data_IF_281465663553
#
_entry.id   IF_281465663553
#
_cell.length_a   1.000
_cell.length_b   1.000
_cell.length_c   1.000
_cell.angle_alpha   90.00
_cell.angle_beta   90.00
_cell.angle_gamma   90.00
#
_symmetry.space_group_name_H-M   'P 1'
#
loop_
_entity.id
_entity.type
_entity.pdbx_description
1 polymer ?
#
# COMPACT_ATOMS: atom_id res chain seq x y z
N UNK A 1 45.38 -44.77 -37.61
CA UNK A 1 44.63 -44.48 -36.30
C UNK A 1 45.62 -43.60 -35.37
N UNK A 2 45.35 -41.88 -35.26
CA UNK A 2 45.74 -41.33 -34.10
C UNK A 2 45.88 -39.93 -34.15
N UNK A 3 43.84 -39.68 -34.23
CA UNK A 3 43.39 -38.15 -34.24
C UNK A 3 42.52 -38.18 -32.90
N UNK A 4 41.69 -39.35 -32.50
CA UNK A 4 40.96 -38.79 -31.82
C UNK A 4 41.45 -39.11 -30.35
N UNK A 5 42.34 -39.47 -29.83
CA UNK A 5 42.71 -39.42 -28.30
C UNK A 5 43.56 -38.28 -27.79
N UNK A 6 44.30 -37.23 -28.45
CA UNK A 6 44.37 -35.97 -28.26
C UNK A 6 43.01 -34.45 -28.16
N UNK A 7 41.78 -34.73 -28.38
CA UNK A 7 40.65 -33.82 -28.59
C UNK A 7 39.95 -34.11 -27.38
N UNK A 8 40.55 -35.60 -26.54
CA UNK A 8 39.79 -35.96 -25.13
C UNK A 8 40.15 -35.80 -23.73
N UNK A 9 41.59 -35.21 -24.17
CA UNK A 9 42.57 -34.75 -22.79
C UNK A 9 41.90 -33.44 -22.88
N UNK A 10 42.33 -32.46 -23.98
CA UNK A 10 42.19 -30.95 -23.59
C UNK A 10 40.90 -30.37 -23.37
N UNK A 11 39.69 -31.06 -22.79
CA UNK A 11 38.13 -30.62 -22.82
C UNK A 11 38.28 -31.59 -21.29
N UNK A 12 38.87 -32.42 -21.11
CA UNK A 12 38.94 -32.75 -19.63
C UNK A 12 39.80 -31.86 -19.14
N UNK A 13 41.00 -30.87 -19.47
CA UNK A 13 42.16 -30.22 -18.56
C UNK A 13 41.43 -29.38 -18.21
N UNK A 14 40.70 -28.41 -19.36
CA UNK A 14 39.61 -27.35 -19.58
C UNK A 14 38.79 -27.15 -18.59
N UNK A 15 37.75 -28.77 -18.57
CA UNK A 15 36.79 -28.65 -17.48
C UNK A 15 36.97 -28.99 -15.97
N UNK A 16 38.66 -29.39 -15.65
CA UNK A 16 39.18 -29.48 -14.42
C UNK A 16 39.47 -27.82 -13.89
N UNK A 17 39.92 -26.95 -14.65
CA UNK A 17 40.33 -25.94 -14.17
C UNK A 17 39.18 -24.67 -14.20
N UNK A 18 38.60 -24.72 -14.75
CA UNK A 18 37.05 -23.90 -14.59
C UNK A 18 36.32 -24.51 -13.34
N UNK A 19 36.29 -25.78 -12.72
CA UNK A 19 36.06 -26.03 -11.99
C UNK A 19 36.72 -25.81 -10.23
N UNK A 20 38.07 -25.58 -10.60
CA UNK A 20 39.14 -25.00 -9.46
C UNK A 20 39.05 -24.09 -9.19
N UNK A 21 38.78 -22.87 -10.45
CA UNK A 21 38.74 -21.62 -9.99
C UNK A 21 37.26 -20.92 -9.80
N UNK A 22 36.25 -21.84 -9.83
CA UNK A 22 34.98 -21.56 -9.44
C UNK A 22 35.11 -21.83 -8.14
N UNK A 23 35.86 -23.13 -7.53
CA UNK A 23 35.69 -23.63 -6.16
C UNK A 23 36.61 -22.13 -5.14
N UNK A 24 37.72 -21.51 -5.80
CA UNK A 24 38.82 -20.91 -5.38
C UNK A 24 37.91 -19.48 -5.17
N UNK A 25 36.87 -19.00 -5.69
CA UNK A 25 35.86 -17.96 -5.99
C UNK A 25 34.31 -18.38 -4.80
N UNK A 26 34.62 -19.60 -4.81
CA UNK A 26 33.30 -19.81 -3.90
C UNK A 26 34.24 -19.31 -2.30
N UNK A 27 35.23 -19.97 -2.09
CA UNK A 27 35.91 -20.16 -0.34
C UNK A 27 36.38 -18.44 -0.60
N UNK A 28 36.64 -17.34 -1.44
CA UNK A 28 36.75 -16.59 -1.07
C UNK A 28 35.62 -15.28 -0.90
N UNK A 29 34.10 -15.92 -1.27
CA UNK A 29 32.73 -14.85 -1.22
C UNK A 29 32.71 -15.41 0.27
N UNK A 30 32.71 -17.28 0.84
CA UNK A 30 32.54 -17.43 1.87
C UNK A 30 33.55 -16.80 3.24
N UNK A 31 34.74 -16.53 3.24
CA UNK A 31 35.78 -16.10 3.91
C UNK A 31 35.34 -14.13 3.62
N UNK A 32 34.72 -13.53 2.41
CA UNK A 32 34.16 -12.47 2.75
C UNK A 32 32.91 -12.28 3.51
N UNK A 33 31.88 -13.02 3.43
CA UNK A 33 30.52 -13.45 4.34
C UNK A 33 30.84 -13.34 6.02
N UNK A 34 32.08 -14.38 5.79
CA UNK A 34 32.49 -14.62 7.55
C UNK A 34 32.58 -12.51 7.77
N UNK A 35 33.85 -12.47 7.42
CA UNK A 35 34.04 -11.11 7.81
C UNK A 35 33.07 -10.02 7.78
N UNK A 36 32.02 -9.75 6.60
CA UNK A 36 30.97 -8.81 6.78
C UNK A 36 30.07 -9.23 8.37
N UNK A 37 29.56 -10.55 8.54
CA UNK A 37 28.98 -10.87 9.35
C UNK A 37 29.69 -10.46 11.26
N UNK A 38 31.25 -10.55 10.90
CA UNK A 38 31.83 -10.37 11.99
C UNK A 38 32.08 -8.83 12.45
N UNK A 39 31.96 -8.38 11.54
CA UNK A 39 31.96 -6.74 11.33
C UNK A 39 30.72 -5.91 11.41
N UNK A 40 29.41 -6.52 11.19
CA UNK A 40 28.05 -5.97 11.01
C UNK A 40 27.20 -6.74 11.50
N UNK A 41 27.55 -7.75 12.32
CA UNK A 41 26.33 -8.50 13.16
C UNK A 41 25.93 -9.71 11.88
N UNK A 42 25.44 -10.61 12.50
CA UNK A 42 25.39 -11.77 11.82
C UNK A 42 23.80 -11.72 11.10
N UNK A 43 23.68 -12.13 9.65
CA UNK A 43 22.35 -11.45 9.25
C UNK A 43 22.72 -10.12 8.18
N UNK A 44 23.80 -9.34 8.35
CA UNK A 44 23.87 -8.55 7.43
C UNK A 44 24.03 -8.70 6.14
N UNK A 45 24.36 -9.82 5.87
CA UNK A 45 24.26 -10.34 4.41
C UNK A 45 24.25 -12.11 4.02
N UNK A 46 23.30 -12.45 3.38
CA UNK A 46 22.85 -13.41 3.17
C UNK A 46 22.52 -13.70 1.56
N UNK A 47 22.60 -15.43 1.17
CA UNK A 47 22.28 -15.63 0.06
C UNK A 47 20.24 -15.22 -0.40
N UNK A 48 20.06 -14.68 -1.33
CA UNK A 48 18.78 -14.63 -1.41
C UNK A 48 17.52 -15.92 -1.32
N UNK A 49 18.56 -17.48 -1.76
CA UNK A 49 17.65 -19.00 -2.28
C UNK A 49 17.96 -19.63 -0.79
N UNK A 50 18.61 -19.06 0.14
CA UNK A 50 19.00 -19.99 1.48
C UNK A 50 17.82 -19.48 2.22
N UNK A 51 17.06 -18.33 2.61
CA UNK A 51 16.27 -18.47 3.77
C UNK A 51 14.81 -17.03 3.35
N UNK A 52 14.75 -16.54 2.05
CA UNK A 52 13.25 -16.05 2.20
C UNK A 52 12.47 -16.25 1.01
N UNK A 53 11.42 -16.72 1.17
CA UNK A 53 10.37 -16.40 1.15
C UNK A 53 9.96 -15.96 2.46
N UNK A 54 10.44 -14.69 2.62
CA UNK A 54 9.46 -13.65 4.02
C UNK A 54 7.99 -12.97 3.07
N UNK A 55 7.06 -13.95 3.15
CA UNK A 55 5.84 -13.39 2.90
C UNK A 55 5.73 -12.15 3.29
N UNK A 56 5.44 -10.97 2.77
CA UNK A 56 5.72 -9.93 3.81
C UNK A 56 4.06 -9.87 3.74
N UNK A 57 4.01 -9.73 5.08
CA UNK A 57 3.05 -9.36 6.23
C UNK A 57 2.57 -8.23 5.51
N UNK A 58 1.08 -7.89 5.63
CA UNK A 58 0.09 -7.06 4.97
C UNK A 58 -1.19 -6.68 5.53
N UNK A 59 -1.54 -5.52 5.61
CA UNK A 59 -2.63 -5.10 6.11
C UNK A 59 -3.68 -5.12 4.78
N UNK A 60 -4.91 -5.64 5.58
CA UNK A 60 -6.06 -5.53 4.29
C UNK A 60 -6.94 -3.76 4.46
N UNK A 61 -7.22 -3.50 3.00
CA UNK A 61 -7.43 -2.21 2.70
C UNK A 61 -9.03 -2.29 3.17
N UNK A 62 -9.86 -3.05 3.89
CA UNK A 62 -11.28 -3.08 3.31
C UNK A 62 -11.83 -3.53 2.10
N UNK A 63 -10.93 -3.32 1.08
CA UNK A 63 -11.34 -3.57 -0.02
C UNK A 63 -10.97 -4.95 -0.59
N UNK A 64 -11.72 -6.04 -0.72
CA UNK A 64 -10.90 -7.64 -1.35
C UNK A 64 -10.40 -7.23 -3.03
N UNK A 65 -10.97 -6.51 -3.49
CA UNK A 65 -10.49 -6.10 -4.78
C UNK A 65 -8.78 -5.52 -4.95
N UNK A 66 -9.03 -4.17 -4.32
CA UNK A 66 -7.97 -3.72 -3.99
C UNK A 66 -6.65 -4.52 -3.25
N UNK A 67 -6.95 -5.00 -2.19
CA UNK A 67 -6.24 -6.67 -1.40
C UNK A 67 -5.74 -7.33 -2.57
N UNK A 68 -6.21 -7.89 -3.40
CA UNK A 68 -5.76 -8.78 -4.71
C UNK A 68 -4.56 -7.82 -5.66
N UNK A 69 -5.64 -7.15 -6.06
CA UNK A 69 -4.22 -5.99 -6.66
C UNK A 69 -3.12 -5.53 -6.41
N UNK A 70 -3.35 -5.60 -4.96
CA UNK A 70 -2.00 -5.36 -4.33
C UNK A 70 -0.98 -6.60 -3.87
N UNK A 71 -1.57 -7.59 -3.93
CA UNK A 71 -1.34 -8.86 -3.69
C UNK A 71 -1.04 -9.22 -2.56
N UNK A 72 -2.30 -8.93 -1.77
CA UNK A 72 -2.63 -9.51 -0.20
C UNK A 72 -2.75 -8.48 0.54
N UNK A 73 -3.18 -7.11 0.06
CA UNK A 73 -2.79 -5.91 1.02
C UNK A 73 -1.84 -4.83 0.85
N UNK A 74 -1.75 -4.16 2.44
CA UNK A 74 -0.87 -2.94 2.18
C UNK A 74 0.30 -3.22 3.12
N UNK A 75 1.44 -3.51 2.14
CA UNK A 75 2.81 -4.09 2.79
C UNK A 75 3.19 -3.26 4.50
N UNK A 76 3.14 -4.41 5.17
CA UNK A 76 4.04 -3.81 6.73
C UNK A 76 5.68 -3.30 6.70
N UNK A 77 6.02 -2.86 7.32
CA UNK A 77 7.13 -2.05 7.70
C UNK A 77 7.24 -1.01 6.04
N UNK A 78 6.73 -0.74 5.17
CA UNK A 78 6.69 0.44 4.14
C UNK A 78 6.14 1.49 4.08
N UNK A 79 6.70 2.30 3.64
CA UNK A 79 6.02 3.64 2.84
C UNK A 79 4.92 3.52 1.89
N UNK A 80 3.96 4.05 1.87
CA UNK A 80 2.41 4.32 0.83
C UNK A 80 2.68 5.10 0.77
N UNK A 81 1.92 5.67 -0.34
CA UNK A 81 1.61 6.97 -0.85
C UNK A 81 0.14 6.79 -1.72
N UNK A 82 -0.79 7.13 -1.24
CA UNK A 82 -2.28 7.44 -1.58
C UNK A 82 -2.71 8.89 -2.07
N UNK A 83 -2.67 8.55 -3.29
CA UNK A 83 -3.04 10.01 -3.89
C UNK A 83 -4.23 10.40 -5.03
N UNK A 84 -4.90 11.59 -5.22
CA UNK A 84 -5.97 12.00 -5.92
C UNK A 84 -6.52 13.04 -5.81
N UNK A 85 -7.45 13.30 -6.81
CA UNK A 85 -8.65 14.68 -6.36
C UNK A 85 -8.79 14.57 -5.19
N UNK A 86 -8.96 16.38 -4.87
CA UNK A 86 -10.66 16.11 -3.77
C UNK A 86 -11.78 15.29 -3.72
N UNK A 87 -12.27 14.71 -2.52
CA UNK A 87 -13.09 14.22 -2.47
C UNK A 87 -12.95 12.82 -3.30
N UNK A 88 -11.76 11.98 -3.36
CA UNK A 88 -12.21 10.66 -3.73
C UNK A 88 -11.48 9.48 -3.35
N UNK A 89 -11.64 9.57 -1.94
CA UNK A 89 -11.99 8.60 -0.90
C UNK A 89 -10.29 8.28 -0.04
N UNK A 90 -9.41 9.46 -0.90
CA UNK A 90 -8.05 9.23 0.25
C UNK A 90 -7.74 8.95 1.76
N UNK A 91 -8.38 9.58 2.32
CA UNK A 91 -8.63 9.57 3.94
C UNK A 91 -9.29 8.62 4.36
N UNK A 92 -10.36 8.00 3.37
CA UNK A 92 -11.50 7.03 3.89
C UNK A 92 -10.93 5.62 3.62
N UNK A 93 -9.86 5.29 2.47
CA UNK A 93 -8.63 4.55 2.45
C UNK A 93 -7.81 4.23 3.68
N UNK A 94 -7.57 5.39 3.61
CA UNK A 94 -6.10 5.25 4.94
C UNK A 94 -7.30 4.70 6.32
N UNK A 95 -7.87 5.54 6.82
CA UNK A 95 -8.81 4.93 7.78
C UNK A 95 -9.33 3.46 7.88
N UNK A 96 -9.42 3.55 7.03
CA UNK A 96 -10.32 1.74 7.00
C UNK A 96 -8.45 1.11 6.94
N UNK A 97 -7.74 1.17 6.29
CA UNK A 97 -6.45 0.11 7.07
C UNK A 97 -5.87 0.77 8.50
N UNK A 98 -6.20 2.03 8.83
CA UNK A 98 -6.23 2.09 10.67
C UNK A 98 -7.23 1.14 11.08
N UNK A 99 -8.56 0.85 10.48
CA UNK A 99 -9.68 0.19 10.77
C UNK A 99 -9.44 -1.60 11.30
N UNK A 100 -8.68 -1.78 10.02
CA UNK A 100 -7.97 -3.37 10.16
C UNK A 100 -7.21 -3.53 11.07
N UNK A 101 -6.11 -2.46 11.12
CA UNK A 101 -5.19 -2.47 11.75
C UNK A 101 -5.32 -3.03 13.90
N UNK A 102 -6.46 -1.43 13.83
CA UNK A 102 -6.73 -2.10 15.46
C UNK A 102 -7.76 -3.09 15.05
N UNK A 103 -8.87 -3.68 14.59
CA UNK A 103 -9.15 -4.96 14.18
C UNK A 103 -8.39 -6.00 15.06
N UNK A 104 -7.01 -6.23 14.59
CA UNK A 104 -5.87 -7.36 15.25
C UNK A 104 -4.96 -7.24 16.21
N UNK A 105 -5.61 -6.00 16.89
CA UNK A 105 -4.71 -5.76 18.39
C UNK A 105 -3.45 -5.04 17.58
N UNK A 106 -3.51 -4.07 16.62
CA UNK A 106 -2.36 -2.94 16.52
C UNK A 106 -2.72 -1.87 17.00
N UNK A 107 -1.69 -0.81 17.38
CA UNK A 107 -1.67 0.08 17.59
C UNK A 107 -1.57 1.05 16.09
N UNK A 108 -2.40 2.56 15.99
CA UNK A 108 -2.80 3.40 15.10
C UNK A 108 -2.14 4.61 15.67
N UNK A 109 -2.05 5.69 14.68
CA UNK A 109 -1.35 7.08 14.83
C UNK A 109 -2.12 7.92 13.34
N UNK A 110 -2.45 8.79 13.67
CA UNK A 110 -3.05 9.79 12.57
C UNK A 110 -2.50 11.18 12.50
N UNK A 111 -1.88 11.62 11.92
CA UNK A 111 -1.28 12.59 11.90
C UNK A 111 -1.67 13.95 10.65
N UNK A 112 -3.00 14.45 11.57
CA UNK A 112 -3.75 15.11 10.67
C UNK A 112 -3.64 16.97 10.52
N UNK A 113 -2.73 16.57 9.43
CA UNK A 113 -1.82 18.29 8.87
C UNK A 113 -3.18 19.23 8.41
N UNK A 114 -4.13 18.80 7.92
CA UNK A 114 -5.43 19.10 7.66
C UNK A 114 -6.21 19.88 8.61
N UNK A 115 -6.00 19.35 9.79
CA UNK A 115 -7.05 19.30 10.59
C UNK A 115 -8.47 19.31 10.73
N UNK A 116 -8.71 18.24 9.76
CA UNK A 116 -10.36 18.08 8.80
C UNK A 116 -10.65 16.46 8.90
N UNK A 117 -9.56 15.36 10.15
CA UNK A 117 -10.83 14.56 10.29
C UNK A 117 -11.80 14.83 11.26
N UNK A 118 -12.78 14.00 10.57
CA UNK A 118 -14.12 13.46 11.23
C UNK A 118 -14.06 12.68 12.25
N UNK A 119 -14.32 12.66 13.64
CA UNK A 119 -14.43 11.33 14.43
C UNK A 119 -15.78 10.64 14.33
N UNK A 120 -16.78 11.41 13.79
CA UNK A 120 -17.97 10.54 13.71
C UNK A 120 -18.06 9.16 12.42
N UNK A 121 -17.05 10.07 11.45
CA UNK A 121 -17.11 9.03 9.89
C UNK A 121 -15.69 8.29 10.46
N UNK A 122 -14.93 8.53 11.06
CA UNK A 122 -13.55 7.93 11.39
C UNK A 122 -14.60 6.70 12.69
N UNK A 123 -15.18 6.77 13.31
CA UNK A 123 -16.10 5.36 13.88
C UNK A 123 -17.12 4.83 13.10
N UNK A 124 -18.09 4.94 11.89
CA UNK A 124 -18.87 4.88 11.36
C UNK A 124 -17.98 3.21 10.36
N UNK A 125 -16.79 3.92 9.97
CA UNK A 125 -15.96 3.20 9.42
C UNK A 125 -15.38 1.99 10.02
N UNK A 126 -15.64 2.17 11.36
CA UNK A 126 -15.12 1.32 12.20
C UNK A 126 -13.54 1.72 13.06
N UNK A 127 -13.19 2.93 13.26
CA UNK A 127 -12.04 3.31 13.70
C UNK A 127 -12.41 3.10 15.13
N UNK A 128 -11.57 2.18 16.09
CA UNK A 128 -12.40 2.98 17.87
C UNK A 128 -10.93 4.26 18.21
N UNK A 129 -11.78 5.16 18.42
CA UNK A 129 -11.21 6.62 18.46
C UNK A 129 -10.70 6.65 19.63
N UNK A 130 -10.75 5.61 20.92
CA UNK A 130 -9.97 5.59 22.26
C UNK A 130 -9.06 4.88 21.95
N UNK A 131 -8.59 4.35 20.48
CA UNK A 131 -7.58 3.86 20.69
C UNK A 131 -6.32 4.16 19.56
N UNK A 132 -7.06 5.24 19.08
CA UNK A 132 -6.09 5.95 17.87
C UNK A 132 -5.58 6.85 18.47
N UNK A 133 -4.12 7.14 18.64
CA UNK A 133 -3.06 8.19 18.65
C UNK A 133 -3.23 9.21 17.39
N UNK A 134 -3.69 10.26 17.74
CA UNK A 134 -3.96 12.12 16.63
C UNK A 134 -3.36 12.85 17.47
N UNK A 135 -2.60 13.77 16.06
CA UNK A 135 -1.49 14.73 16.61
C UNK A 135 -1.76 15.74 15.13
N UNK A 136 -2.28 17.08 15.58
CA UNK A 136 -2.39 18.26 14.73
C UNK A 136 -1.42 18.77 14.45
N UNK A 137 -0.54 18.66 14.03
CA UNK A 137 1.32 19.91 13.76
C UNK A 137 0.92 21.08 13.05
N UNK A 138 1.27 22.12 13.70
CA UNK A 138 1.52 23.49 12.90
C UNK A 138 2.29 23.82 12.20
N UNK A 139 3.55 22.63 11.95
CA UNK A 139 4.53 22.90 10.77
C UNK A 139 4.83 21.41 10.29
N UNK A 140 5.33 21.40 9.39
CA UNK A 140 5.89 20.00 8.57
C UNK A 140 6.88 19.71 8.96
N UNK A 141 8.13 20.15 9.67
CA UNK A 141 8.78 19.78 10.57
C UNK A 141 8.69 19.10 11.71
N UNK A 142 7.30 19.86 12.33
CA UNK A 142 6.87 18.74 13.73
C UNK A 142 5.95 17.87 13.64
N UNK A 143 5.30 17.87 11.90
CA UNK A 143 4.37 16.44 11.51
C UNK A 143 5.79 15.24 11.55
N UNK A 144 6.67 15.50 10.40
CA UNK A 144 7.57 14.34 10.25
C UNK A 144 8.47 13.90 11.14
N UNK A 145 8.79 14.51 12.73
CA UNK A 145 9.53 14.70 13.82
C UNK A 145 8.83 13.62 14.55
N UNK A 146 7.21 13.63 14.82
CA UNK A 146 6.11 12.93 15.12
C UNK A 146 6.61 11.92 14.85
N UNK A 147 6.21 12.07 13.38
CA UNK A 147 6.24 10.24 12.16
C UNK A 147 7.18 9.74 12.76
N UNK A 148 8.41 10.43 12.49
CA UNK A 148 9.59 9.70 12.91
C UNK A 148 9.91 9.07 14.58
N UNK A 149 9.42 9.87 15.62
CA UNK A 149 9.55 9.32 17.10
C UNK A 149 8.45 8.33 17.07
N UNK A 150 7.21 8.65 16.52
CA UNK A 150 6.44 6.81 16.45
C UNK A 150 6.74 5.77 16.27
N UNK A 151 7.42 6.22 14.89
CA UNK A 151 8.21 5.07 13.91
C UNK A 151 9.22 4.37 14.93
N UNK A 152 10.21 5.10 15.29
CA UNK A 152 11.33 4.61 16.47
C UNK A 152 10.96 4.21 17.35
N UNK A 153 9.64 4.40 18.26
CA UNK A 153 8.78 3.44 19.24
C UNK A 153 9.11 2.27 18.84
N UNK A 154 8.50 1.73 17.48
CA UNK A 154 8.47 0.26 17.42
C UNK A 154 6.94 -0.15 17.85
N UNK A 155 6.55 0.24 18.42
CA UNK A 155 5.07 0.39 19.37
C UNK A 155 3.94 0.22 18.40
N UNK A 156 4.03 1.11 17.03
CA UNK A 156 2.78 1.80 16.51
C UNK A 156 2.80 0.78 15.18
N UNK A 157 1.49 0.19 14.71
CA UNK A 157 1.71 -0.61 13.16
C UNK A 157 1.56 0.21 12.10
N UNK A 158 0.65 1.64 12.15
CA UNK A 158 0.22 2.22 10.90
C UNK A 158 0.40 3.44 12.14
N UNK A 159 1.48 4.14 11.03
CA UNK A 159 1.08 6.02 10.56
C UNK A 159 0.58 6.31 9.22
N UNK A 160 -0.30 7.06 9.90
CA UNK A 160 -0.81 8.15 8.67
C UNK A 160 -0.42 9.45 8.60
N UNK A 161 -0.26 10.00 7.56
CA UNK A 161 0.35 11.39 7.42
C UNK A 161 -0.99 12.19 6.57
N UNK A 162 -1.94 12.96 7.34
CA UNK A 162 -2.91 13.70 6.19
C UNK A 162 -2.61 15.48 6.03
N UNK A 163 -2.23 15.72 4.90
CA UNK A 163 -1.58 15.28 4.13
C UNK A 163 -0.48 16.06 3.55
N UNK A 164 0.51 15.68 2.83
CA UNK A 164 1.83 15.72 2.52
C UNK A 164 1.70 17.12 1.97
N UNK A 165 0.39 17.73 1.33
CA UNK A 165 0.17 19.09 0.90
C UNK A 165 0.16 20.12 1.72
N UNK A 166 -0.17 19.66 3.02
CA UNK A 166 -0.51 20.79 4.02
C UNK A 166 0.85 20.69 4.97
N UNK A 167 1.81 19.94 4.79
CA UNK A 167 3.09 20.07 5.15
C UNK A 167 3.83 21.24 4.76
N UNK A 168 3.24 22.32 5.84
CA UNK A 168 4.20 23.83 5.29
C UNK A 168 5.50 23.93 5.99
N UNK A 169 6.61 24.04 5.59
CA UNK A 169 7.75 24.31 6.55
C UNK A 169 7.98 25.30 7.23
N UNK A 170 8.50 25.78 8.65
CA UNK A 170 8.85 26.31 9.52
C UNK A 170 8.87 27.84 9.05
N UNK A 171 9.96 27.63 8.12
CA UNK A 171 10.58 29.09 7.36
C UNK A 171 9.41 29.91 6.45
N UNK A 172 8.75 28.94 6.21
CA UNK A 172 7.21 29.59 5.02
C UNK A 172 6.25 29.91 5.61
N UNK A 173 5.67 29.85 6.75
CA UNK A 173 5.27 30.01 8.11
C UNK A 173 5.52 31.66 9.19
N UNK A 174 6.89 31.19 9.27
CA UNK A 174 7.78 32.41 10.01
C UNK A 174 8.22 33.79 8.83
N UNK A 175 8.30 33.42 7.44
CA UNK A 175 8.33 34.33 6.44
C UNK A 175 7.10 35.08 6.00
N UNK A 176 7.26 36.47 5.33
CA UNK A 176 6.54 37.39 5.14
C UNK A 176 5.87 37.35 3.81
N UNK A 177 4.19 37.75 4.02
CA UNK A 177 3.80 37.02 2.72
C UNK A 177 4.51 37.65 1.33
N UNK A 178 4.57 36.96 0.45
CA UNK A 178 5.06 37.04 -1.03
C UNK A 178 6.85 37.24 -0.44
N UNK A 179 6.80 36.39 0.28
CA UNK A 179 8.93 35.80 0.27
C UNK A 179 8.30 34.32 -0.92
N UNK A 180 9.74 34.10 -1.20
CA UNK A 180 9.58 33.33 -2.24
C UNK A 180 10.02 31.82 -1.75
N UNK A 181 9.50 30.52 -1.35
CA UNK A 181 10.08 29.80 -0.60
C UNK A 181 10.15 28.14 -1.69
N UNK A 182 10.45 28.77 -2.60
CA UNK A 182 10.27 27.59 -3.57
C UNK A 182 11.23 26.39 -3.22
N UNK A 183 10.85 24.80 -3.44
CA UNK A 183 10.89 23.95 -3.28
C UNK A 183 11.43 23.43 -1.59
N UNK A 184 11.05 24.74 -0.84
CA UNK A 184 11.44 24.32 1.46
C UNK A 184 10.55 22.65 1.36
N UNK A 185 9.52 22.97 0.78
CA UNK A 185 8.77 21.07 1.38
C UNK A 185 8.76 19.92 0.58
N UNK A 186 10.02 20.34 -0.63
CA UNK A 186 10.68 19.33 -1.42
C UNK A 186 11.88 19.06 -1.13
N UNK A 187 12.93 19.72 -0.21
CA UNK A 187 13.70 19.50 0.19
C UNK A 187 13.82 18.60 2.27
N UNK A 188 12.58 19.15 2.98
CA UNK A 188 12.40 18.86 3.93
C UNK A 188 11.37 16.91 3.73
N UNK A 189 10.82 17.53 2.69
CA UNK A 189 10.14 15.80 2.47
C UNK A 189 11.54 14.71 2.16
N UNK A 190 12.32 15.22 1.13
CA UNK A 190 13.53 14.27 1.09
C UNK A 190 14.25 13.98 1.98
N UNK A 191 14.28 15.04 2.59
CA UNK A 191 15.31 14.69 4.48
C UNK A 191 14.23 13.58 5.23
N UNK A 192 13.18 13.84 5.38
CA UNK A 192 12.65 12.88 6.26
C UNK A 192 12.09 11.61 5.65
N UNK A 193 12.04 11.70 4.33
CA UNK A 193 12.22 9.91 3.79
C UNK A 193 13.52 9.20 4.24
N UNK A 194 14.73 10.02 3.70
CA UNK A 194 16.05 9.38 3.75
C UNK A 194 16.20 8.95 5.73
N UNK A 195 15.75 9.31 6.31
CA UNK A 195 15.60 9.03 8.07
C UNK A 195 14.53 7.89 8.19
N UNK A 196 13.23 8.17 7.67
CA UNK A 196 11.91 7.33 7.58
C UNK A 196 12.13 5.84 7.04
N UNK A 197 13.21 5.59 6.03
CA UNK A 197 13.22 4.48 5.29
C UNK A 197 13.98 3.64 5.78
N UNK A 198 14.63 3.84 6.33
CA UNK A 198 16.19 2.63 7.56
C UNK A 198 14.91 2.12 8.74
N UNK A 199 14.29 3.32 9.22
CA UNK A 199 13.40 3.51 10.65
C UNK A 199 12.91 2.24 10.58
N UNK A 200 11.48 2.34 9.50
CA UNK A 200 9.96 2.37 8.96
C UNK A 200 10.78 0.14 9.01
N UNK A 201 11.41 -0.04 8.16
CA UNK A 201 11.80 -1.39 7.50
C UNK A 201 12.37 -1.94 9.08
N UNK A 202 12.79 -1.27 10.25
CA UNK A 202 13.43 -1.95 11.22
C UNK A 202 12.34 -2.02 12.09
N UNK A 203 11.68 -1.09 11.96
CA UNK A 203 10.43 -1.33 13.20
C UNK A 203 8.92 -1.92 12.46
N UNK A 204 8.97 -2.14 11.77
CA UNK A 204 7.81 -2.65 10.32
C UNK A 204 6.48 -2.16 10.72
N UNK A 205 6.52 -0.45 11.05
CA UNK A 205 5.56 -0.04 11.09
C UNK A 205 5.67 0.75 9.87
N UNK A 206 4.21 0.68 9.57
CA UNK A 206 3.70 0.96 7.68
C UNK A 206 3.71 2.46 8.17
N UNK A 207 3.76 3.63 6.78
CA UNK A 207 3.47 5.07 7.07
C UNK A 207 2.85 4.64 6.13
N UNK A 208 1.76 5.33 5.90
CA UNK A 208 0.68 6.13 4.80
C UNK A 208 0.85 7.68 4.56
N UNK A 209 1.78 8.04 3.38
CA UNK A 209 1.58 9.45 3.54
C UNK A 209 0.25 9.61 2.17
N UNK A 210 -0.94 10.21 2.62
CA UNK A 210 -1.38 10.96 1.82
C UNK A 210 -1.31 12.15 1.18
N UNK A 211 -1.57 12.54 -0.47
CA UNK A 211 -0.97 13.35 -1.35
C UNK A 211 -2.05 13.87 -2.45
N UNK A 212 -1.99 14.93 -2.10
CA UNK A 212 -3.15 15.53 -3.57
C UNK A 212 -2.53 16.01 -5.01
N UNK A 213 -2.84 16.06 -5.99
CA UNK A 213 -2.70 16.23 -7.15
C UNK A 213 -2.51 17.77 -7.20
N UNK A 214 -1.14 18.27 -8.07
CA UNK A 214 -1.13 19.52 -8.77
C UNK A 214 -0.94 19.40 -10.19
N UNK A 215 -1.02 20.56 -11.32
CA UNK A 215 -1.12 20.81 -11.87
C UNK A 215 0.39 21.48 -12.52
N UNK A 216 1.52 20.36 -13.20
CA UNK A 216 2.58 21.50 -13.67
C UNK A 216 2.17 22.28 -15.28
N UNK A 217 2.61 24.03 -14.23
CA UNK A 217 2.42 24.68 -15.15
C UNK A 217 3.42 24.32 -16.79
N UNK A 218 2.90 24.92 -17.98
CA UNK A 218 3.73 24.68 -19.11
C UNK A 218 4.10 23.12 -19.89
N UNK A 219 3.18 22.51 -19.15
CA UNK A 219 3.16 20.80 -19.79
C UNK A 219 2.16 21.07 -20.81
N UNK A 220 2.79 21.06 -22.02
CA UNK A 220 2.03 21.13 -23.34
C UNK A 220 1.73 18.99 -23.91
N UNK A 221 2.87 18.36 -23.46
CA UNK A 221 2.88 17.21 -23.87
C UNK A 221 3.30 16.11 -23.01
N UNK A 222 2.04 15.02 -23.02
CA UNK A 222 2.43 13.85 -21.76
C UNK A 222 1.32 14.38 -20.46
N UNK A 223 1.89 13.83 -19.00
CA UNK A 223 0.67 14.04 -18.60
C UNK A 223 1.35 15.24 -17.53
N UNK A 224 0.59 16.36 -17.16
CA UNK A 224 0.38 17.35 -16.70
C UNK A 224 0.56 17.13 -14.82
N UNK A 225 -0.20 16.06 -14.30
CA UNK A 225 -0.78 15.93 -12.92
C UNK A 225 0.98 15.39 -12.50
N UNK A 226 1.03 16.39 -11.12
CA UNK A 226 2.02 16.04 -10.33
C UNK A 226 1.69 16.07 -9.04
N UNK A 227 2.19 15.27 -7.62
CA UNK A 227 2.15 15.12 -6.72
C UNK A 227 2.91 16.12 -5.35
N UNK A 228 2.32 17.09 -4.41
CA UNK A 228 2.77 17.62 -3.75
C UNK A 228 4.45 17.16 -2.70
N UNK A 229 5.12 17.73 -2.57
CA UNK A 229 6.13 17.45 -1.69
C UNK A 229 7.61 17.05 -2.61
N UNK A 230 7.26 17.04 -3.80
CA UNK A 230 8.51 17.09 -4.98
C UNK A 230 8.70 15.78 -5.47
N UNK A 231 9.69 15.04 -5.75
CA UNK A 231 9.50 13.64 -6.09
C UNK A 231 10.00 12.81 -5.38
N UNK A 232 10.72 12.84 -4.14
CA UNK A 232 10.66 12.26 -3.00
C UNK A 232 10.37 11.19 -2.76
N UNK A 233 8.77 11.14 -2.21
CA UNK A 233 7.89 10.31 -2.06
C UNK A 233 7.35 9.52 -3.03
N UNK A 234 7.35 9.63 -5.01
CA UNK A 234 7.70 8.52 -5.29
C UNK A 234 8.83 7.52 -6.01
N UNK A 235 10.01 8.06 -5.46
CA UNK A 235 11.02 6.96 -4.73
C UNK A 235 11.04 6.28 -3.57
N UNK A 236 10.56 6.47 -2.80
CA UNK A 236 10.70 6.00 -1.70
C UNK A 236 9.64 5.14 -1.05
N UNK A 237 8.57 5.97 -1.75
CA UNK A 237 7.41 4.36 -1.50
C UNK A 237 7.44 3.05 -2.33
N UNK A 238 6.76 2.38 -1.09
CA UNK A 238 7.23 1.09 -1.98
C UNK A 238 6.33 0.33 -2.72
N UNK A 239 4.53 0.98 -2.61
CA UNK A 239 3.55 1.22 -3.19
C UNK A 239 2.82 2.53 -3.57
N UNK A 240 2.44 2.79 -4.36
CA UNK A 240 1.40 4.18 -4.80
C UNK A 240 -0.28 4.05 -5.48
N UNK A 241 -0.68 4.81 -4.87
CA UNK A 241 -2.01 4.56 -5.24
C UNK A 241 -2.60 6.03 -5.84
N UNK A 242 -2.70 5.55 -7.30
CA UNK A 242 -3.89 7.03 -7.76
C UNK A 242 -5.72 6.42 -7.54
N UNK A 243 -6.34 7.39 -6.74
CA UNK A 243 -7.83 6.86 -6.36
C UNK A 243 -8.50 8.07 -6.87
N UNK A 244 -9.55 7.97 -7.75
CA UNK A 244 -10.30 8.37 -8.37
C UNK A 244 -11.98 8.68 -8.34
N UNK A 245 -12.45 9.01 -7.99
CA UNK A 245 -14.58 8.99 -8.14
C UNK A 245 -14.51 8.89 -9.76
N UNK A 246 -15.11 7.64 -10.10
CA UNK A 246 -15.81 7.83 -11.88
C UNK A 246 -17.13 8.10 -11.79
N UNK A 247 -18.07 7.66 -10.10
CA UNK A 247 -19.29 7.74 -10.64
C UNK A 247 -19.67 8.33 -9.43
N UNK A 248 -21.51 8.96 -9.27
CA UNK A 248 -21.73 9.00 -8.12
C UNK A 248 -22.75 7.71 -7.69
N UNK A 249 -22.97 7.38 -6.44
CA UNK A 249 -24.02 6.26 -6.29
C UNK A 249 -25.55 7.41 -5.72
N UNK A 250 -26.14 7.16 -6.19
CA UNK A 250 -27.52 7.53 -5.88
C UNK A 250 -29.05 6.43 -5.41
N UNK A 251 -29.66 7.53 -4.42
CA UNK A 251 -30.89 6.45 -3.41
C UNK A 251 -31.79 7.39 -4.20
N UNK A 252 -32.95 7.69 -5.55
CA UNK A 252 -33.43 8.31 -5.61
C UNK A 252 -32.60 10.04 -6.08
N UNK A 253 -33.13 10.50 -5.53
CA UNK A 253 -32.29 11.95 -5.98
C UNK A 253 -30.71 12.41 -4.69
N UNK A 254 -31.09 11.58 -4.01
CA UNK A 254 -29.77 11.64 -2.78
C UNK A 254 -28.56 10.87 -3.49
N UNK A 255 -27.62 11.67 -3.32
CA UNK A 255 -26.14 11.02 -3.50
C UNK A 255 -25.72 10.13 -2.25
N UNK A 256 -25.67 9.11 -1.79
CA UNK A 256 -25.31 8.36 -0.83
C UNK A 256 -23.94 7.88 -1.00
N UNK A 257 -22.82 7.65 -2.33
CA UNK A 257 -21.60 7.14 -1.95
C UNK A 257 -21.05 7.57 -3.69
N UNK A 258 -19.56 7.12 -3.55
CA UNK A 258 -19.56 7.32 -4.91
C UNK A 258 -18.46 5.57 -5.68
N UNK A 259 -18.54 5.25 -6.60
CA UNK A 259 -17.79 4.50 -7.29
C UNK A 259 -16.18 4.86 -7.55
N UNK A 260 -15.22 4.18 -6.85
CA UNK A 260 -13.86 4.44 -7.06
C UNK A 260 -13.38 3.74 -7.54
N UNK A 261 -12.18 4.35 -8.73
CA UNK A 261 -11.38 3.72 -8.97
C UNK A 261 -9.90 3.56 -8.44
N UNK A 262 -9.12 2.81 -8.40
CA UNK A 262 -7.67 2.80 -7.61
C UNK A 262 -6.76 2.34 -8.34
N UNK A 263 -5.84 3.08 -8.71
CA UNK A 263 -4.85 2.07 -10.11
C UNK A 263 -3.64 2.13 -9.01
N UNK A 264 -2.88 0.70 -8.93
CA UNK A 264 -1.54 0.67 -8.13
C UNK A 264 -0.43 1.02 -9.42
N UNK A 265 0.11 2.43 -9.48
CA UNK A 265 0.69 2.70 -10.51
C UNK A 265 2.14 2.08 -9.99
N UNK A 266 2.95 1.71 -8.91
CA UNK A 266 3.54 1.35 -8.35
C UNK A 266 3.51 0.44 -7.14
N UNK A 267 4.33 -0.75 -7.01
CA UNK A 267 4.10 -1.80 -6.31
C UNK A 267 5.51 -2.64 -5.98
N UNK A 268 6.45 -2.54 -5.14
CA UNK A 268 7.49 -3.51 -4.87
C UNK A 268 7.17 -4.90 -3.98
N UNK A 269 5.93 -5.70 -3.86
CA UNK A 269 5.61 -7.07 -3.51
C UNK A 269 4.81 -7.51 -4.41
N UNK A 270 4.67 -6.99 -5.32
CA UNK A 270 3.62 -7.33 -6.61
C UNK A 270 3.36 -6.66 -7.48
N UNK A 271 3.01 -7.45 -8.85
CA UNK A 271 2.89 -6.84 -9.85
C UNK A 271 2.04 -5.83 -10.29
N UNK A 272 2.58 -4.34 -10.52
CA UNK A 272 1.94 -3.23 -10.67
C UNK A 272 1.13 -2.88 -11.68
N UNK A 273 0.42 -1.92 -12.14
CA UNK A 273 -0.87 -1.27 -12.88
C UNK A 273 -2.08 -2.57 -13.15
N UNK A 274 -1.95 -3.22 -11.91
CA UNK A 274 -3.69 -3.68 -11.66
C UNK A 274 -4.16 -2.51 -11.13
N UNK A 275 -5.63 -2.61 -11.23
CA UNK A 275 -6.86 -1.85 -10.89
C UNK A 275 -7.70 -2.56 -10.25
N UNK A 276 -8.32 -2.11 -8.81
CA UNK A 276 -9.36 -2.38 -8.02
C UNK A 276 -10.46 -1.17 -8.47
N UNK A 277 -12.00 -1.58 -8.36
CA UNK A 277 -13.28 -0.82 -8.49
C UNK A 277 -13.71 -1.24 -7.37
N UNK A 278 -14.06 -0.07 -6.52
CA UNK A 278 -15.69 -0.55 -5.34
C UNK A 278 -16.26 0.64 -5.25
N UNK A 279 -17.41 0.78 -4.34
CA UNK A 279 -17.93 1.63 -4.01
C UNK A 279 -17.50 2.01 -2.42
N UNK A 280 -17.55 3.45 -2.24
CA UNK A 280 -17.43 4.34 -1.06
C UNK A 280 -18.60 4.80 -0.63
N UNK A 281 -19.46 3.97 0.22
CA UNK A 281 -20.59 5.11 1.31
C UNK A 281 -20.55 5.93 1.93
N UNK A 282 -21.17 7.01 2.19
CA UNK A 282 -21.04 8.09 2.98
C UNK A 282 -21.25 7.63 4.48
N UNK A 283 -21.29 6.74 4.69
CA UNK A 283 -22.17 6.50 6.09
C UNK A 283 -21.44 5.29 6.30
N UNK A 284 -20.78 4.32 5.62
CA UNK A 284 -20.30 3.51 6.16
C UNK A 284 -18.56 3.27 5.90
N UNK A 285 -18.38 3.66 4.97
CA UNK A 285 -17.12 3.95 3.95
C UNK A 285 -17.05 3.14 2.75
N UNK A 286 -16.22 1.63 2.59
CA UNK A 286 -15.76 1.01 1.71
C UNK A 286 -17.01 0.29 1.78
N UNK A 287 -17.59 -0.34 1.17
CA UNK A 287 -18.59 -1.27 0.63
C UNK A 287 -17.86 -2.54 0.08
N UNK A 288 -18.00 -3.35 1.64
CA UNK A 288 -17.11 -4.28 1.27
C UNK A 288 -18.08 -5.85 0.59
N UNK A 289 -19.03 -5.88 1.25
CA UNK A 289 -20.46 -6.37 1.19
C UNK A 289 -21.07 -6.27 -0.73
N UNK A 290 -20.58 -5.20 -1.38
CA UNK A 290 -20.36 -4.49 -2.65
C UNK A 290 -19.20 -5.06 -3.42
N UNK A 291 -18.35 -5.08 -3.21
CA UNK A 291 -16.66 -5.44 -3.72
C UNK A 291 -16.98 -7.09 -3.84
N UNK A 292 -17.37 -7.49 -2.81
CA UNK A 292 -17.40 -9.26 -2.70
C UNK A 292 -18.51 -9.71 -3.84
N UNK A 293 -18.98 -9.22 -3.73
CA UNK A 293 -20.57 -9.35 -4.57
C UNK A 293 -19.97 -9.18 -6.06
N UNK A 294 -19.09 -8.05 -6.66
CA UNK A 294 -18.56 -7.87 -7.76
C UNK A 294 -17.85 -8.77 -8.44
N UNK A 295 -16.92 -9.26 -7.28
CA UNK A 295 -15.44 -10.15 -8.17
C UNK A 295 -16.22 -11.46 -7.46
N UNK A 296 -17.17 -11.62 -6.84
CA UNK A 296 -17.67 -13.25 -6.68
C UNK A 296 -18.55 -13.76 -7.92
N UNK A 297 -19.03 -12.65 -8.81
CA UNK A 297 -20.14 -12.63 -10.35
C UNK A 297 -18.74 -12.88 -11.23
N UNK A 298 -17.47 -11.92 -11.17
CA UNK A 298 -17.00 -11.64 -11.80
C UNK A 298 -15.87 -13.03 -12.17
N UNK A 299 -15.89 -13.84 -10.90
CA UNK A 299 -15.00 -15.63 -10.78
C UNK A 299 -15.56 -16.05 -10.62
N UNK A 300 -17.46 -16.32 -11.02
CA UNK A 300 -18.30 -17.15 -11.12
C UNK A 300 -18.92 -18.30 -9.91
N UNK A 301 -18.64 -17.43 -8.60
CA UNK A 301 -18.62 -18.17 -7.73
C UNK A 301 -20.20 -17.41 -7.14
N UNK A 302 -20.57 -16.58 -7.93
CA UNK A 302 -21.91 -15.98 -7.89
C UNK A 302 -22.57 -16.04 -9.27
N UNK A 303 -23.91 -16.85 -9.54
CA UNK A 303 -24.44 -17.00 -10.40
C UNK A 303 -25.07 -15.52 -11.20
N UNK A 304 -25.76 -14.78 -11.79
CA UNK A 304 -26.08 -13.41 -13.01
C UNK A 304 -26.82 -13.57 -13.69
N UNK A 305 -27.86 -14.03 -13.68
CA UNK A 305 -28.90 -14.42 -14.75
C UNK A 305 -30.21 -13.05 -14.71
N UNK A 306 -29.46 -12.20 -15.53
CA UNK A 306 -30.46 -10.92 -15.62
C UNK A 306 -30.38 -10.28 -14.75
N UNK A 307 -31.12 -9.66 -13.42
CA UNK A 307 -31.49 -8.98 -12.58
C UNK A 307 -31.34 -10.10 -11.88
N UNK A 308 -31.37 -11.31 -11.37
CA UNK A 308 -30.98 -12.21 -10.63
C UNK A 308 -29.78 -12.70 -9.85
N UNK A 309 -29.54 -12.63 -8.59
CA UNK A 309 -28.01 -13.39 -8.12
C UNK A 309 -28.57 -14.73 -7.43
N UNK A 310 -27.43 -15.49 -7.99
CA UNK A 310 -27.82 -16.57 -7.04
C UNK A 310 -26.49 -17.61 -6.62
N UNK A 311 -26.55 -17.92 -5.31
CA UNK A 311 -25.19 -18.26 -4.71
C UNK A 311 -25.73 -19.93 -4.72
N UNK A 312 -24.81 -20.96 -4.72
CA UNK A 312 -25.24 -22.62 -4.24
C UNK A 312 -26.64 -22.75 -5.00
N UNK A 313 -26.95 -22.25 -5.84
CA UNK A 313 -28.44 -22.76 -6.65
C UNK A 313 -29.71 -21.59 -5.63
N UNK A 314 -28.95 -20.91 -4.65
CA UNK A 314 -30.20 -19.99 -3.84
C UNK A 314 -29.96 -19.04 -4.72
N UNK A 315 -31.37 -18.28 -4.85
CA UNK A 315 -31.53 -17.06 -5.03
C UNK A 315 -30.96 -15.98 -3.77
N UNK A 316 -30.20 -15.06 -4.26
CA UNK A 316 -29.81 -14.19 -3.17
C UNK A 316 -30.25 -12.82 -2.97
N UNK A 317 -31.08 -12.73 -4.10
CA UNK A 317 -31.65 -11.40 -4.77
C UNK A 317 -31.71 -10.67 -5.98
N UNK A 318 -32.82 -9.90 -6.38
CA UNK A 318 -32.58 -9.79 -7.02
C UNK A 318 -32.25 -7.78 -7.44
N UNK A 319 -31.31 -7.81 -8.20
CA UNK A 319 -30.60 -6.48 -8.27
C UNK A 319 -29.14 -6.54 -7.09
N UNK A 320 -28.73 -5.70 -7.59
CA UNK A 320 -26.93 -6.08 -7.02
C UNK A 320 -27.23 -5.25 -5.50
N UNK A 321 -28.01 -4.18 -4.88
CA UNK A 321 -28.42 -3.84 -3.74
C UNK A 321 -28.78 -4.96 -2.84
N UNK A 322 -30.03 -5.64 -3.56
CA UNK A 322 -30.76 -6.54 -2.91
C UNK A 322 -29.68 -7.93 -2.73
N UNK A 323 -28.35 -8.41 -3.41
CA UNK A 323 -27.53 -9.20 -3.10
C UNK A 323 -26.63 -8.66 -1.88
N UNK A 324 -26.05 -7.57 -2.10
CA UNK A 324 -25.47 -6.76 -1.03
C UNK A 324 -25.83 -6.64 0.02
N UNK A 325 -27.46 -6.51 0.50
CA UNK A 325 -27.82 -6.87 1.59
C UNK A 325 -28.16 -8.29 2.27
N UNK A 326 -28.30 -9.17 1.17
CA UNK A 326 -28.57 -10.40 1.74
C UNK A 326 -26.87 -11.16 2.48
N UNK A 327 -25.99 -10.59 1.66
CA UNK A 327 -24.55 -10.62 2.49
C UNK A 327 -24.02 -10.01 3.56
N UNK A 328 -24.17 -8.77 3.90
CA UNK A 328 -24.50 -7.99 5.43
C UNK A 328 -25.50 -8.81 6.59
N UNK A 329 -26.23 -9.49 5.88
CA UNK A 329 -27.43 -10.48 7.00
C UNK A 329 -26.98 -11.31 7.01
N UNK A 330 -25.82 -12.43 5.97
CA UNK A 330 -25.02 -13.67 6.04
C UNK A 330 -23.84 -13.34 6.14
N UNK A 331 -23.06 -13.47 7.01
CA UNK A 331 -21.36 -12.62 7.36
C UNK A 331 -20.75 -13.80 6.88
N UNK A 332 -21.38 -15.29 7.17
CA UNK A 332 -20.32 -16.84 7.24
C UNK A 332 -20.67 -16.73 5.41
N UNK A 333 -21.83 -16.15 5.07
CA UNK A 333 -21.40 -16.28 3.24
C UNK A 333 -20.38 -15.53 2.89
N UNK A 334 -20.37 -14.21 3.63
CA UNK A 334 -18.95 -13.14 3.36
C UNK A 334 -17.39 -14.11 3.82
N UNK A 335 -18.15 -14.74 4.88
CA UNK A 335 -16.01 -14.79 5.09
C UNK A 335 -15.84 -16.16 3.91
N UNK A 336 -17.03 -16.85 3.89
CA UNK A 336 -16.81 -18.28 2.71
C UNK A 336 -16.65 -17.58 1.45
N UNK A 337 -17.26 -16.73 0.39
CA UNK A 337 -16.55 -16.12 -0.75
C UNK A 337 -14.89 -15.06 -0.03
N UNK A 338 -14.98 -14.73 0.35
CA UNK A 338 -13.55 -13.90 0.89
C UNK A 338 -12.33 -14.95 0.61
N UNK A 339 -12.81 -16.10 1.37
CA UNK A 339 -11.77 -17.07 1.54
C UNK A 339 -11.76 -17.76 0.03
N UNK A 340 -12.51 -18.00 -0.46
CA UNK A 340 -12.37 -18.75 -1.72
C UNK A 340 -12.04 -17.81 -3.09
N UNK A 341 -11.98 -16.77 -2.78
CA UNK A 341 -11.63 -15.77 -4.19
C UNK A 341 -10.01 -15.46 -3.47
N UNK A 342 -9.73 -15.34 -2.40
CA UNK A 342 -8.45 -15.39 -1.60
C UNK A 342 -7.48 -16.54 -2.19
N UNK A 343 -8.19 -18.14 -2.26
CA UNK A 343 -7.64 -19.20 -2.46
C UNK A 343 -7.14 -19.28 -4.13
N UNK A 344 -8.10 -18.67 -5.21
CA UNK A 344 -7.91 -18.66 -6.03
C UNK A 344 -6.78 -18.10 -6.68
N UNK A 345 -6.50 -16.61 -6.28
CA UNK A 345 -5.71 -16.01 -6.21
C UNK A 345 -4.31 -15.83 -6.12
N UNK A 346 -4.74 -16.88 -4.92
CA UNK A 346 -3.44 -17.28 -3.89
C UNK A 346 -2.06 -18.47 -5.05
N UNK A 347 -2.86 -19.55 -5.67
CA UNK A 347 -2.44 -20.64 -6.52
C UNK A 347 -1.71 -19.81 -7.87
N UNK A 348 -2.36 -18.55 -8.32
CA UNK A 348 -1.98 -18.07 -9.33
C UNK A 348 -0.53 -17.49 -9.14
#
# INVERSE_FOLDING_TARGET
>A
MSTKTITKKESAVTKSTDSNEKNARLKAVELAVEQIERQFGQGSIMKLGEGMKVAVETIPTGSLSLDLALGGGIPKGRIIEIYGPESSGKTTLALHAVAEVQKRGGLAAFIDAEHAVDPEYAAKIGVKLDDLLISQPDTGEQALEICETLVRSSAVDIVVVDSVAALVPRAEIEGDMGDSHMGLQARLMSQALRKLTGVIAKSKTTVIFINQLRMKIGVMFGNPETTSGGNALKYYASVRLDIRRTEALKDGDNVIGNHVKVKVVKNKIAAPFKVAEFDIMYNEGISSAGDIIDLAVKEGLVDKAGAWYSYKDEKIGQGREAAKQFLKDHPKVIAELDKTIRARHSAS
#
